data_IF_183896472564
#
_entry.id   IF_183896472564
#
_cell.length_a   1.000
_cell.length_b   1.000
_cell.length_c   1.000
_cell.angle_alpha   90.00
_cell.angle_beta   90.00
_cell.angle_gamma   90.00
#
_symmetry.space_group_name_H-M   'P 1'
#
loop_
_entity.id
_entity.type
_entity.pdbx_description
1 polymer ?
#
# COMPACT_ATOMS: atom_id res chain seq x y z
N UNK A 1 -22.79 15.21 -5.48
CA UNK A 1 -21.18 15.66 -6.37
C UNK A 1 -20.67 16.58 -5.17
N UNK A 2 -19.30 16.35 -5.18
CA UNK A 2 -18.49 17.32 -4.39
C UNK A 2 -17.59 17.53 -5.00
N UNK A 3 -17.46 18.91 -4.69
CA UNK A 3 -16.71 20.49 -5.52
C UNK A 3 -15.46 21.03 -4.14
N UNK A 4 -14.35 20.70 -5.02
CA UNK A 4 -13.60 21.60 -3.95
C UNK A 4 -12.33 22.34 -4.58
N UNK A 5 -12.21 23.70 -3.86
CA UNK A 5 -11.80 24.94 -4.77
C UNK A 5 -10.04 24.38 -5.07
N UNK A 6 -9.53 25.01 -6.48
CA UNK A 6 -8.10 24.62 -6.00
C UNK A 6 -7.61 25.83 -5.54
N UNK A 7 -7.09 26.08 -4.93
CA UNK A 7 -5.77 26.83 -4.21
C UNK A 7 -4.66 27.31 -4.73
N UNK A 8 -4.04 28.51 -4.48
CA UNK A 8 -2.60 28.59 -5.21
C UNK A 8 -1.48 27.82 -4.97
N UNK A 9 -0.83 27.37 -6.36
CA UNK A 9 0.29 26.77 -7.09
C UNK A 9 -0.60 25.40 -7.30
N UNK A 10 -1.97 25.44 -7.63
CA UNK A 10 -2.88 24.26 -8.40
C UNK A 10 -2.77 22.72 -6.93
N UNK A 11 -2.92 23.36 -6.07
CA UNK A 11 -3.37 22.41 -4.89
C UNK A 11 -4.46 22.26 -4.44
N UNK A 12 -5.33 21.06 -4.35
CA UNK A 12 -6.72 20.81 -3.76
C UNK A 12 -6.84 20.32 -2.73
N UNK A 13 -7.76 20.45 -1.91
CA UNK A 13 -7.94 19.48 -0.74
C UNK A 13 -8.94 18.27 -1.00
N UNK A 14 -8.31 16.92 -0.72
CA UNK A 14 -9.19 15.56 -0.77
C UNK A 14 -10.27 16.08 0.31
N UNK A 15 -12.05 15.99 -0.05
CA UNK A 15 -12.70 15.81 1.13
C UNK A 15 -12.68 14.99 1.66
N UNK A 16 -12.82 15.31 3.01
CA UNK A 16 -12.90 13.94 4.05
C UNK A 16 -14.53 12.83 3.54
N UNK A 17 -14.83 12.68 3.02
CA UNK A 17 -15.94 11.77 2.54
C UNK A 17 -15.44 10.94 1.65
N UNK A 18 -14.57 11.51 0.20
CA UNK A 18 -13.66 10.40 -0.48
C UNK A 18 -12.26 10.12 0.23
N UNK A 19 -11.96 10.68 1.57
CA UNK A 19 -10.69 10.10 2.38
C UNK A 19 -11.07 8.62 2.90
N UNK A 20 -12.15 8.88 3.41
CA UNK A 20 -13.09 7.68 4.57
C UNK A 20 -13.66 6.59 3.39
N UNK A 21 -13.91 6.78 1.97
CA UNK A 21 -14.25 5.85 1.02
C UNK A 21 -13.33 5.43 0.57
N UNK A 22 -11.81 5.90 0.27
CA UNK A 22 -11.35 4.96 -0.52
C UNK A 22 -9.77 5.06 0.59
N UNK A 23 -9.79 4.98 1.99
CA UNK A 23 -8.71 5.06 2.77
C UNK A 23 -7.67 5.69 2.52
N UNK A 24 -7.46 6.85 1.84
CA UNK A 24 -6.33 7.72 1.34
C UNK A 24 -5.18 7.74 2.34
N UNK A 25 -4.19 7.14 2.56
CA UNK A 25 -2.99 7.31 3.81
C UNK A 25 -2.15 8.82 2.99
N UNK A 26 -1.78 9.47 3.73
CA UNK A 26 -0.84 11.13 3.74
C UNK A 26 0.34 10.34 3.27
N UNK A 27 0.93 9.03 2.49
CA UNK A 27 1.72 8.68 2.32
C UNK A 27 1.13 7.83 0.79
N UNK A 28 0.56 8.05 1.01
CA UNK A 28 -0.30 7.70 -0.79
C UNK A 28 -0.16 8.41 -1.81
N UNK A 29 0.29 7.94 -2.81
CA UNK A 29 0.55 8.74 -4.31
C UNK A 29 -0.68 8.90 -5.14
N UNK A 30 -0.65 10.35 -5.82
CA UNK A 30 -2.01 10.28 -6.39
C UNK A 30 -1.76 9.74 -8.19
N UNK A 31 -2.16 9.31 -8.76
CA UNK A 31 -1.85 9.03 -10.02
C UNK A 31 -3.05 9.73 -11.11
N UNK A 32 -2.25 10.44 -12.03
CA UNK A 32 -3.55 11.25 -12.99
C UNK A 32 -3.54 10.36 -14.42
N UNK A 33 -4.58 10.23 -14.52
CA UNK A 33 -4.61 9.82 -15.88
C UNK A 33 -6.00 10.82 -17.12
N UNK A 34 -5.70 9.89 -18.36
CA UNK A 34 -6.81 11.02 -19.01
C UNK A 34 -7.54 10.23 -19.61
N UNK A 35 -8.72 10.08 -19.54
CA UNK A 35 -9.76 8.63 -20.19
C UNK A 35 -9.71 9.22 -21.51
N UNK A 36 -10.16 8.55 -22.59
CA UNK A 36 -10.65 8.85 -23.75
C UNK A 36 -11.46 10.09 -24.36
N UNK A 37 -12.37 10.19 -23.19
CA UNK A 37 -13.22 11.03 -23.36
C UNK A 37 -12.76 12.57 -22.92
N UNK A 38 -11.46 12.88 -22.36
CA UNK A 38 -10.88 14.06 -21.96
C UNK A 38 -11.37 13.99 -20.66
N UNK A 39 -11.53 12.80 -19.77
CA UNK A 39 -12.26 12.99 -18.14
C UNK A 39 -10.78 13.06 -17.55
N UNK A 40 -10.18 13.24 -16.72
CA UNK A 40 -9.16 13.30 -15.24
C UNK A 40 -10.17 12.24 -14.60
N UNK A 41 -9.05 11.10 -14.64
CA UNK A 41 -9.13 9.92 -14.12
C UNK A 41 -8.57 10.15 -12.75
N UNK A 42 -8.47 9.96 -11.43
CA UNK A 42 -7.80 9.90 -10.33
C UNK A 42 -7.86 8.48 -9.49
N UNK A 43 -6.33 7.76 -9.58
CA UNK A 43 -6.16 7.01 -8.49
C UNK A 43 -5.40 7.00 -7.48
N UNK A 44 -5.65 6.02 -6.34
CA UNK A 44 -4.61 6.00 -4.74
C UNK A 44 -3.90 4.96 -4.84
N UNK A 45 -2.53 4.89 -4.66
CA UNK A 45 -1.80 4.12 -5.07
C UNK A 45 -1.04 4.08 -3.72
N UNK A 46 -1.41 3.34 -2.63
CA UNK A 46 -0.46 3.05 -1.54
C UNK A 46 0.89 2.90 -2.12
N UNK A 47 2.03 3.89 -1.77
CA UNK A 47 3.41 3.07 -1.32
C UNK A 47 3.66 2.17 -0.80
N UNK A 48 4.12 1.08 -1.90
CA UNK A 48 4.05 -0.30 -1.49
C UNK A 48 5.94 -0.01 -1.02
N UNK A 49 6.31 -0.44 0.67
CA UNK A 49 7.99 -0.19 0.83
C UNK A 49 7.99 -1.84 0.43
N UNK A 50 9.82 -1.86 0.61
CA UNK A 50 10.06 -3.30 0.11
C UNK A 50 9.90 -3.82 1.42
N UNK A 51 10.24 -3.07 2.76
CA UNK A 51 9.59 -3.51 3.85
C UNK A 51 8.14 -4.15 3.94
N UNK A 52 7.21 -3.83 3.23
CA UNK A 52 6.04 -4.49 3.04
C UNK A 52 5.73 -5.45 2.64
N UNK A 53 6.30 -5.89 1.02
CA UNK A 53 7.00 -6.97 0.06
C UNK A 53 7.79 -8.05 1.12
N UNK A 54 8.39 -7.59 1.89
CA UNK A 54 9.21 -8.87 2.70
C UNK A 54 8.29 -9.33 3.84
N UNK A 55 7.08 -8.33 4.19
CA UNK A 55 6.24 -8.98 5.29
C UNK A 55 5.54 -9.54 4.80
N UNK A 56 4.69 -9.49 3.58
CA UNK A 56 3.76 -10.10 2.39
C UNK A 56 4.09 -11.66 2.66
N UNK A 57 5.90 -11.66 1.79
CA UNK A 57 6.48 -12.84 1.85
C UNK A 57 6.91 -13.70 2.82
N UNK A 58 6.84 -13.28 4.11
CA UNK A 58 7.35 -13.61 5.40
C UNK A 58 5.90 -14.50 6.00
N UNK A 59 4.92 -13.56 5.31
CA UNK A 59 3.37 -14.04 6.46
C UNK A 59 3.03 -15.38 5.52
N UNK A 60 3.23 -15.26 4.06
CA UNK A 60 2.69 -16.46 3.47
C UNK A 60 3.56 -17.84 3.51
N UNK A 61 4.61 -17.56 3.75
CA UNK A 61 5.29 -18.79 4.18
C UNK A 61 5.39 -19.33 5.28
N UNK A 62 5.22 -20.69 5.62
CA UNK A 62 4.54 -21.10 7.02
C UNK A 62 5.96 -21.22 7.73
N UNK A 63 7.05 -20.90 7.49
CA UNK A 63 8.56 -21.27 8.04
C UNK A 63 8.49 -20.12 9.25
N UNK A 64 8.36 -21.06 10.42
CA UNK A 64 8.48 -20.54 11.70
C UNK A 64 10.05 -20.16 11.44
N UNK A 65 10.56 -19.21 11.92
CA UNK A 65 12.52 -19.46 11.74
C UNK A 65 13.13 -19.84 12.91
N UNK A 66 11.92 -19.73 13.83
CA UNK A 66 12.65 -20.04 15.26
C UNK A 66 12.59 -21.85 15.29
N UNK A 67 11.34 -22.54 15.01
CA UNK A 67 11.41 -23.91 14.81
C UNK A 67 12.71 -24.29 14.14
N UNK A 68 12.98 -23.77 13.18
CA UNK A 68 14.16 -24.53 12.03
C UNK A 68 15.65 -23.74 12.57
N UNK A 69 15.47 -22.85 13.36
CA UNK A 69 16.93 -22.43 14.21
C UNK A 69 17.35 -23.75 15.26
N UNK A 70 16.17 -23.71 16.21
CA UNK A 70 15.81 -24.72 16.92
C UNK A 70 16.55 -26.15 16.67
N UNK A 71 16.15 -26.43 15.34
CA UNK A 71 16.30 -28.51 14.80
C UNK A 71 17.86 -28.02 14.46
N UNK A 72 18.28 -27.09 13.72
CA UNK A 72 19.20 -26.49 13.89
C UNK A 72 20.33 -27.37 14.13
N UNK A 73 20.18 -26.13 15.91
CA UNK A 73 21.08 -26.14 16.55
C UNK A 73 20.92 -27.58 17.53
N UNK A 74 20.09 -28.30 17.27
CA UNK A 74 20.11 -29.83 17.96
C UNK A 74 20.89 -30.87 17.59
N UNK A 75 21.21 -30.82 16.30
CA UNK A 75 21.62 -32.10 15.35
C UNK A 75 20.45 -32.74 15.04
N UNK A 76 19.74 -32.31 13.54
CA UNK A 76 19.00 -33.49 12.93
C UNK A 76 19.22 -34.74 12.96
N UNK A 77 18.83 -35.70 13.68
CA UNK A 77 18.81 -37.31 13.22
C UNK A 77 17.35 -37.37 12.43
N UNK A 78 17.71 -37.31 10.90
CA UNK A 78 16.34 -37.80 10.16
C UNK A 78 16.30 -39.12 10.16
N UNK A 79 15.41 -39.55 11.13
CA UNK A 79 14.72 -40.89 10.69
C UNK A 79 13.82 -40.92 9.63
#
# INVERSE_FOLDING_TARGET
MITTKLYNRYQTVIPSEIRKKISVDPDSIVEWTINEKGKVELEFRKKVTEKDIIGLIKQELPYNSIEIKKRSGKGLDWE
#
